data_IF_846675206458
#
_entry.id   IF_846675206458
#
_cell.length_a   1.000
_cell.length_b   1.000
_cell.length_c   1.000
_cell.angle_alpha   90.00
_cell.angle_beta   90.00
_cell.angle_gamma   90.00
#
_symmetry.space_group_name_H-M   'P 1'
#
loop_
_entity.id
_entity.type
_entity.pdbx_description
1 polymer ?
#
# COMPACT_ATOMS: atom_id res chain seq x y z
N UNK A 1 3.12 5.63 37.38
CA UNK A 1 2.64 3.74 36.65
C UNK A 1 3.91 3.84 35.59
N UNK A 2 5.25 2.79 35.92
CA UNK A 2 6.38 3.03 35.39
C UNK A 2 6.09 2.10 33.87
N UNK A 3 6.77 2.44 32.81
CA UNK A 3 6.84 1.83 31.30
C UNK A 3 6.33 0.06 31.50
N UNK A 4 7.09 -0.64 32.49
CA UNK A 4 7.01 -2.26 32.46
C UNK A 4 5.47 -2.25 32.91
N UNK A 5 4.88 -1.45 34.26
CA UNK A 5 3.65 -1.68 34.77
C UNK A 5 2.59 -1.37 33.66
N UNK A 6 3.06 -0.03 32.79
CA UNK A 6 1.89 0.00 31.70
C UNK A 6 2.26 -1.24 30.64
N UNK A 7 2.96 -1.55 30.08
CA UNK A 7 3.28 -2.74 29.28
C UNK A 7 2.33 -4.08 29.77
N UNK A 8 2.38 -4.35 30.69
CA UNK A 8 1.80 -5.40 31.65
C UNK A 8 0.30 -5.05 31.48
N UNK A 9 -0.43 -4.17 31.70
CA UNK A 9 -1.98 -3.56 31.74
C UNK A 9 -2.46 -3.84 30.07
N UNK A 10 -1.23 -3.31 28.91
CA UNK A 10 -1.32 -3.54 27.67
C UNK A 10 -1.93 -4.98 27.55
N UNK A 11 -1.49 -5.59 27.77
CA UNK A 11 -1.15 -7.33 27.54
C UNK A 11 -2.36 -7.24 28.17
N UNK A 12 -2.49 -7.07 29.62
CA UNK A 12 -4.00 -7.83 30.59
C UNK A 12 -5.00 -7.73 29.60
N UNK A 13 -5.27 -5.91 29.20
CA UNK A 13 -6.31 -5.55 28.12
C UNK A 13 -6.65 -6.22 27.09
N UNK A 14 -5.72 -6.49 26.05
CA UNK A 14 -5.36 -7.13 25.22
C UNK A 14 -5.90 -8.21 25.21
N UNK A 15 -5.51 -8.97 25.90
CA UNK A 15 -5.79 -10.85 26.20
C UNK A 15 -7.57 -11.43 26.31
N UNK A 16 -8.61 -9.87 26.32
CA UNK A 16 -9.80 -10.17 26.57
C UNK A 16 -10.04 -10.51 24.91
N UNK A 17 -9.34 -9.74 24.19
CA UNK A 17 -10.07 -9.74 22.37
C UNK A 17 -8.91 -10.57 21.79
N UNK A 18 -7.82 -10.36 21.67
CA UNK A 18 -6.77 -11.43 20.81
C UNK A 18 -5.44 -11.55 21.52
N UNK A 19 -4.40 -12.38 20.95
CA UNK A 19 -3.53 -13.02 21.41
C UNK A 19 -2.34 -11.63 21.25
N UNK A 20 -1.79 -10.96 22.14
CA UNK A 20 -1.01 -9.37 22.40
C UNK A 20 0.36 -10.48 21.88
N UNK A 21 0.69 -9.72 20.75
CA UNK A 21 1.90 -9.30 20.62
C UNK A 21 3.03 -8.39 21.06
N UNK A 22 4.45 -8.59 20.92
CA UNK A 22 5.28 -7.64 21.32
C UNK A 22 5.17 -6.10 20.81
N UNK A 23 5.03 -6.13 19.62
CA UNK A 23 4.38 -5.27 18.53
C UNK A 23 3.57 -4.28 18.80
N UNK A 24 2.13 -5.28 19.44
CA UNK A 24 0.80 -4.22 20.07
C UNK A 24 1.23 -3.77 21.05
N UNK A 25 2.21 -4.23 21.89
CA UNK A 25 2.70 -3.64 23.56
C UNK A 25 3.20 -2.36 22.88
N UNK A 26 4.55 -2.58 21.75
CA UNK A 26 5.04 -1.78 21.88
C UNK A 26 4.47 -0.20 21.33
N UNK A 27 3.81 -0.59 19.95
CA UNK A 27 3.07 0.75 19.26
C UNK A 27 2.05 1.01 20.03
N UNK A 28 1.07 0.54 21.17
CA UNK A 28 -0.14 1.12 22.23
C UNK A 28 1.08 2.51 22.89
N UNK A 29 2.37 1.82 23.47
CA UNK A 29 2.91 2.69 24.58
C UNK A 29 3.69 3.80 23.81
N UNK A 30 4.33 3.48 23.04
CA UNK A 30 4.48 4.53 22.16
C UNK A 30 4.03 5.63 21.52
N UNK A 31 2.62 4.92 20.89
CA UNK A 31 1.99 6.07 20.62
C UNK A 31 0.76 6.97 21.57
N UNK A 32 0.82 6.19 22.43
CA UNK A 32 0.10 6.99 23.59
C UNK A 32 1.07 7.50 24.53
N UNK A 33 2.66 7.43 24.29
CA UNK A 33 3.21 8.29 25.59
C UNK A 33 4.40 9.22 24.52
N UNK A 34 4.50 8.94 23.09
CA UNK A 34 5.70 9.74 23.00
C UNK A 34 7.09 9.19 22.89
N UNK A 35 6.93 7.84 23.59
CA UNK A 35 8.59 7.29 24.63
C UNK A 35 8.49 6.11 23.97
N UNK A 36 9.68 5.39 23.96
CA UNK A 36 10.12 3.94 23.81
C UNK A 36 10.04 3.25 25.13
N UNK A 37 9.20 2.05 25.00
CA UNK A 37 8.87 1.18 25.97
C UNK A 37 10.24 0.82 27.03
N UNK A 38 11.68 1.40 26.44
CA UNK A 38 12.55 0.63 27.34
C UNK A 38 13.24 2.08 28.01
N UNK A 39 12.28 2.75 27.67
CA UNK A 39 12.93 4.11 28.76
C UNK A 39 12.05 4.09 30.02
N UNK A 40 12.99 3.50 31.00
CA UNK A 40 12.16 2.84 32.56
C UNK A 40 12.19 4.12 33.23
N UNK A 41 12.63 5.55 33.28
CA UNK A 41 12.66 6.51 33.62
C UNK A 41 11.14 7.33 33.75
N UNK A 42 10.98 6.95 32.26
CA UNK A 42 9.66 7.54 32.39
C UNK A 42 8.16 6.86 33.06
N UNK A 43 7.72 7.97 33.66
CA UNK A 43 6.55 7.71 34.80
C UNK A 43 5.22 8.35 34.03
N UNK A 44 4.40 7.46 33.74
CA UNK A 44 3.13 8.22 33.13
C UNK A 44 2.68 9.13 33.80
N UNK A 45 1.53 9.79 33.11
CA UNK A 45 0.69 10.77 33.77
C UNK A 45 -0.63 10.15 33.77
N UNK A 46 -1.50 10.67 34.23
CA UNK A 46 -3.19 10.22 33.67
C UNK A 46 -3.54 10.35 32.52
N UNK A 47 -3.34 11.41 32.11
CA UNK A 47 -3.60 11.44 30.22
C UNK A 47 -2.92 10.41 29.68
N UNK A 48 -1.85 9.85 29.60
CA UNK A 48 -1.22 8.91 29.05
C UNK A 48 -1.83 7.85 29.40
N UNK A 49 -1.88 7.34 30.69
CA UNK A 49 -2.81 5.87 31.17
C UNK A 49 -4.04 5.96 30.48
N UNK A 50 -5.15 7.06 30.61
CA UNK A 50 -6.03 6.34 30.40
C UNK A 50 -6.00 6.57 28.21
N UNK A 51 -5.14 7.48 27.60
CA UNK A 51 -4.87 6.98 26.36
C UNK A 51 -3.90 5.58 25.88
N UNK A 52 -3.60 5.18 26.89
CA UNK A 52 -2.76 3.66 26.83
C UNK A 52 -4.01 2.72 26.70
N UNK A 53 -5.15 2.72 28.03
CA UNK A 53 -6.04 2.18 27.79
C UNK A 53 -7.28 2.32 27.07
N UNK A 54 -7.51 3.19 26.20
CA UNK A 54 -8.51 3.61 25.43
C UNK A 54 -8.09 2.78 24.05
N UNK A 55 -6.33 2.71 23.64
CA UNK A 55 -6.13 2.42 22.69
C UNK A 55 -5.87 0.90 22.76
N UNK A 56 -5.35 0.21 23.92
CA UNK A 56 -5.50 -1.20 24.32
C UNK A 56 -7.10 -2.16 23.92
N UNK A 57 -8.25 -1.32 24.41
CA UNK A 57 -9.34 -1.45 24.10
C UNK A 57 -9.57 -1.41 22.21
N UNK A 58 -9.24 -0.73 21.82
CA UNK A 58 -9.05 -0.80 20.28
C UNK A 58 -8.57 -1.68 19.71
N UNK A 59 -7.73 -2.23 19.79
CA UNK A 59 -6.99 -3.29 20.04
C UNK A 59 -7.94 -4.38 19.87
N UNK A 60 -7.83 -4.36 21.40
CA UNK A 60 -8.60 -5.60 21.69
C UNK A 60 -9.65 -6.05 20.69
N UNK A 61 -10.64 -4.68 20.52
CA UNK A 61 -11.77 -5.40 19.72
C UNK A 61 -11.47 -5.51 18.22
N UNK A 62 -10.83 -5.26 17.84
CA UNK A 62 -10.14 -5.92 16.27
C UNK A 62 -9.30 -4.81 15.57
N UNK A 63 -8.99 -3.58 15.77
CA UNK A 63 -8.99 -2.65 15.54
C UNK A 63 -7.38 -2.46 15.10
N UNK A 64 -6.92 -2.85 13.43
CA UNK A 64 -5.98 -3.01 12.96
C UNK A 64 -4.65 -1.88 13.75
N UNK A 65 -3.61 -2.33 14.60
CA UNK A 65 -2.59 -1.80 14.89
C UNK A 65 -1.97 -0.28 13.98
N UNK A 66 -1.89 -0.14 12.43
CA UNK A 66 -1.69 0.97 11.95
C UNK A 66 -2.39 1.60 12.21
N UNK A 67 -4.60 1.82 12.33
CA UNK A 67 -4.72 2.54 12.48
C UNK A 67 -5.06 3.11 13.97
N UNK A 68 -3.89 2.25 15.13
CA UNK A 68 -4.06 2.52 15.98
C UNK A 68 -2.89 3.55 16.01
N UNK A 69 -2.08 3.36 15.74
CA UNK A 69 -0.57 4.01 15.36
C UNK A 69 -1.48 5.26 14.82
N UNK A 70 -1.71 5.60 13.57
CA UNK A 70 -2.18 6.44 12.61
C UNK A 70 -0.86 6.63 11.68
N UNK A 71 0.17 5.87 11.91
CA UNK A 71 1.44 6.12 10.86
C UNK A 71 1.91 4.49 11.20
N UNK A 72 2.49 4.44 9.61
CA UNK A 72 3.53 2.83 9.40
C UNK A 72 4.44 2.79 8.13
N UNK A 73 5.13 2.30 8.78
CA UNK A 73 6.50 2.10 8.07
C UNK A 73 6.56 1.57 6.65
N UNK A 74 6.93 2.56 6.09
CA UNK A 74 7.10 1.85 4.00
C UNK A 74 8.23 2.03 3.64
N UNK A 75 9.67 1.28 3.07
CA UNK A 75 10.43 1.26 2.61
C UNK A 75 11.52 2.00 4.00
N UNK A 76 12.10 3.62 3.46
CA UNK A 76 12.80 4.44 4.24
C UNK A 76 11.75 5.64 4.73
N UNK A 77 10.49 5.90 5.19
CA UNK A 77 9.68 6.35 5.35
C UNK A 77 8.60 5.77 6.33
N UNK A 78 7.64 7.12 6.73
CA UNK A 78 6.52 6.60 7.49
C UNK A 78 5.38 7.25 7.24
N UNK A 79 4.22 6.61 6.52
CA UNK A 79 3.08 7.07 5.76
C UNK A 79 1.85 7.43 6.82
N UNK A 80 1.14 8.05 6.61
CA UNK A 80 -0.28 8.83 7.46
C UNK A 80 -1.30 7.12 7.03
N UNK A 81 -2.33 6.30 8.00
CA UNK A 81 -2.90 5.55 7.86
C UNK A 81 -3.72 5.76 8.32
N UNK A 82 -5.52 5.53 8.04
CA UNK A 82 -6.65 5.43 8.20
C UNK A 82 -7.81 4.51 7.75
N UNK A 83 -8.62 4.75 8.11
CA UNK A 83 -9.98 3.76 7.36
C UNK A 83 -10.36 4.33 5.78
N UNK A 84 -9.50 4.95 5.52
CA UNK A 84 -9.78 5.76 4.31
C UNK A 84 -9.20 5.08 3.31
N UNK A 85 -7.64 4.35 3.08
CA UNK A 85 -7.22 3.32 2.54
C UNK A 85 -6.79 1.94 3.06
N UNK A 86 -6.15 1.22 1.90
CA UNK A 86 -5.81 -0.16 2.34
C UNK A 86 -4.49 0.53 3.02
N UNK A 87 -4.28 -0.48 4.35
CA UNK A 87 -3.03 -0.55 5.11
C UNK A 87 -2.01 -0.69 4.30
N UNK A 88 -0.58 -0.09 4.11
CA UNK A 88 0.89 -0.69 3.08
C UNK A 88 1.14 -2.07 3.60
N UNK A 89 1.21 -2.66 2.67
CA UNK A 89 1.64 -4.37 2.85
C UNK A 89 3.38 -4.56 2.43
N UNK A 90 4.03 -4.96 3.30
CA UNK A 90 5.56 -5.06 3.30
C UNK A 90 5.92 -5.85 1.50
N UNK A 91 4.62 -6.64 1.09
CA UNK A 91 4.86 -6.93 -0.15
C UNK A 91 4.92 -6.07 -1.19
N UNK A 92 4.33 -4.67 -1.29
CA UNK A 92 4.73 -3.69 -1.84
C UNK A 92 5.60 -3.22 -2.62
N UNK A 93 6.41 -2.96 -0.66
CA UNK A 93 7.55 -2.24 -1.41
C UNK A 93 8.53 -3.54 -2.17
N UNK A 94 9.04 -4.47 -2.47
CA UNK A 94 9.35 -4.95 -3.56
C UNK A 94 8.51 -4.93 -5.05
N UNK A 95 7.32 -4.07 -5.19
CA UNK A 95 7.11 -3.35 -6.18
C UNK A 95 7.63 -2.50 -6.24
N UNK A 96 7.67 -1.55 -5.19
CA UNK A 96 8.08 0.16 -5.30
C UNK A 96 9.78 -0.36 -5.64
N UNK A 97 10.76 -0.85 -5.49
CA UNK A 97 11.65 -1.26 -5.01
C UNK A 97 11.96 -1.44 -6.77
N UNK A 98 11.04 -2.66 -7.14
CA UNK A 98 11.37 -2.99 -9.07
C UNK A 98 11.42 -1.92 -9.63
N UNK A 99 10.24 -1.21 -9.23
CA UNK A 99 10.07 -0.18 -10.16
C UNK A 99 11.21 1.16 -9.97
N UNK A 100 11.69 1.41 -9.17
CA UNK A 100 13.04 2.37 -9.11
C UNK A 100 14.27 1.36 -9.86
N UNK A 101 14.51 0.09 -9.55
CA UNK A 101 15.17 -0.37 -10.37
C UNK A 101 15.16 -0.20 -11.83
N UNK A 102 13.98 -0.35 -12.34
CA UNK A 102 13.34 -0.49 -14.11
C UNK A 102 13.69 0.93 -14.52
N UNK A 103 13.52 1.95 -13.81
CA UNK A 103 13.71 3.40 -13.77
C UNK A 103 15.09 4.31 -13.74
N UNK A 104 16.14 3.46 -13.61
CA UNK A 104 17.61 3.58 -12.98
C UNK A 104 18.21 4.73 -14.31
N UNK A 105 17.94 4.44 -15.54
CA UNK A 105 18.44 4.64 -16.41
C UNK A 105 18.07 6.03 -16.89
N UNK A 106 16.33 6.28 -16.56
CA UNK A 106 15.59 7.67 -16.72
C UNK A 106 16.28 8.93 -15.91
N UNK A 107 16.14 9.69 -16.30
CA UNK A 107 16.13 10.93 -15.70
C UNK A 107 15.10 12.12 -15.11
N UNK A 108 14.33 11.73 -15.79
CA UNK A 108 12.78 12.60 -15.40
C UNK A 108 11.69 12.01 -15.94
N UNK A 109 11.53 10.11 -15.45
CA UNK A 109 10.49 9.74 -16.03
C UNK A 109 8.86 10.06 -15.92
N UNK A 110 8.24 9.72 -16.80
CA UNK A 110 6.85 10.05 -16.41
C UNK A 110 6.00 9.01 -15.46
N UNK A 111 5.35 8.94 -14.64
CA UNK A 111 4.98 7.88 -14.34
C UNK A 111 3.61 8.26 -13.98
N UNK A 112 2.72 6.78 -14.25
CA UNK A 112 1.28 6.90 -13.43
C UNK A 112 1.19 5.36 -12.58
N UNK A 113 0.83 5.78 -11.23
CA UNK A 113 0.17 4.65 -10.42
C UNK A 113 -1.32 4.69 -10.12
N UNK A 114 -1.12 3.29 -10.36
CA UNK A 114 -3.01 3.02 -10.79
C UNK A 114 -3.12 2.63 -9.62
N UNK A 115 -4.52 2.77 -8.72
CA UNK A 115 -5.04 2.52 -7.88
C UNK A 115 -4.58 2.58 -6.28
N UNK A 116 -3.61 3.94 -6.34
CA UNK A 116 -2.90 4.57 -5.28
C UNK A 116 -3.35 4.31 -3.98
N UNK A 117 -4.48 4.43 -3.36
CA UNK A 117 -4.76 4.18 -2.08
C UNK A 117 -3.66 5.07 -1.15
N UNK A 118 -3.11 4.80 -0.38
CA UNK A 118 -2.68 6.19 0.49
C UNK A 118 -1.41 6.31 -0.23
N UNK A 119 -1.11 6.37 -1.14
CA UNK A 119 -0.27 7.10 -2.22
C UNK A 119 1.20 5.91 -2.44
N UNK A 120 1.73 5.32 -1.22
CA UNK A 120 3.04 4.97 -1.07
C UNK A 120 3.86 4.45 -2.37
N UNK A 121 2.80 4.05 -3.61
CA UNK A 121 4.03 4.24 -4.88
C UNK A 121 4.51 4.97 -5.24
N UNK A 122 3.72 5.84 -5.37
CA UNK A 122 3.43 7.55 -6.52
C UNK A 122 5.01 8.54 -5.89
N UNK A 123 4.10 7.78 -4.02
CA UNK A 123 5.52 8.44 -3.41
C UNK A 123 6.93 8.29 -3.41
N UNK A 124 6.80 6.87 -3.17
CA UNK A 124 8.22 5.91 -3.33
C UNK A 124 8.91 6.64 -4.68
N UNK A 125 8.29 6.50 -5.64
CA UNK A 125 9.01 6.81 -6.85
C UNK A 125 8.94 8.25 -6.89
N UNK A 126 8.35 8.97 -6.85
CA UNK A 126 8.55 11.02 -6.67
C UNK A 126 9.71 11.33 -5.65
N UNK A 127 10.12 10.23 -4.73
CA UNK A 127 11.20 10.71 -3.81
C UNK A 127 12.30 10.08 -4.62
N UNK A 128 12.34 8.82 -5.56
CA UNK A 128 13.43 8.09 -6.02
C UNK A 128 13.96 8.77 -7.05
N UNK A 129 13.12 9.76 -7.51
CA UNK A 129 13.07 10.34 -8.82
C UNK A 129 12.55 11.48 -8.58
N UNK A 130 12.82 12.43 -8.36
CA UNK A 130 12.76 14.04 -7.74
C UNK A 130 11.92 15.00 -9.21
N UNK A 131 13.01 15.03 -9.93
CA UNK A 131 12.77 15.26 -11.39
C UNK A 131 11.36 14.47 -11.88
N UNK A 132 10.68 13.74 -11.91
CA UNK A 132 9.52 12.50 -12.16
C UNK A 132 8.87 13.62 -12.16
N UNK A 133 7.87 13.09 -13.74
CA UNK A 133 6.14 13.79 -13.13
C UNK A 133 5.29 12.54 -12.33
N UNK A 134 4.44 12.51 -11.54
CA UNK A 134 4.17 11.74 -11.25
C UNK A 134 2.96 11.71 -10.94
N UNK A 135 1.60 10.90 -11.77
CA UNK A 135 -0.01 11.06 -11.74
C UNK A 135 0.05 9.94 -10.81
N UNK A 136 -0.65 9.98 -9.66
CA UNK A 136 -1.26 8.88 -8.61
C UNK A 136 -3.19 8.78 -8.86
N UNK A 137 -3.56 8.01 -9.56
CA UNK A 137 -4.91 7.60 -10.01
C UNK A 137 -5.52 6.59 -8.50
N UNK A 138 -6.82 7.55 -8.81
CA UNK A 138 -7.45 6.63 -7.33
C UNK A 138 -9.23 6.98 -7.35
N UNK A 139 -9.94 6.07 -7.09
CA UNK A 139 -11.41 5.78 -7.31
C UNK A 139 -11.96 7.22 -6.48
N UNK A 140 -11.95 6.84 -4.99
CA UNK A 140 -12.26 6.96 -3.72
C UNK A 140 -11.60 8.52 -3.24
N UNK A 141 -12.68 9.34 -3.05
CA UNK A 141 -11.75 10.68 -2.71
C UNK A 141 -11.60 10.72 -1.56
N UNK A 142 -11.84 9.69 -0.78
CA UNK A 142 -11.45 9.38 0.90
C UNK A 142 -9.86 9.44 0.65
N UNK A 143 -9.73 8.18 0.32
CA UNK A 143 -8.48 7.85 -0.25
C UNK A 143 -7.05 8.96 -1.03
N UNK A 144 -8.10 9.91 -2.08
CA UNK A 144 -7.16 10.89 -2.75
C UNK A 144 -6.89 11.71 -1.54
N UNK A 145 -7.89 12.47 -0.74
CA UNK A 145 -7.86 12.94 0.88
C UNK A 145 -6.30 12.55 1.43
N UNK A 146 -6.11 11.54 2.15
CA UNK A 146 -5.37 10.43 2.52
C UNK A 146 -3.62 10.62 1.39
N UNK A 147 -4.04 10.54 0.78
CA UNK A 147 -2.73 10.14 -0.28
C UNK A 147 -2.06 11.87 -0.87
N UNK A 148 -3.17 13.06 -0.41
CA UNK A 148 -2.94 14.50 -0.86
C UNK A 148 -2.22 15.22 0.61
N UNK A 149 -2.77 14.52 1.87
CA UNK A 149 -2.02 15.02 3.26
C UNK A 149 -0.66 14.05 3.18
N UNK A 150 -0.47 13.00 2.40
CA UNK A 150 1.24 11.93 2.59
C UNK A 150 1.70 12.62 1.33
N UNK A 151 1.37 12.70 0.63
CA UNK A 151 2.27 13.71 -1.04
C UNK A 151 3.19 14.78 -0.33
N UNK A 152 2.31 15.64 0.50
CA UNK A 152 2.38 16.95 0.83
C UNK A 152 3.40 16.81 1.98
N UNK A 153 3.47 16.27 3.04
CA UNK A 153 4.72 15.97 3.75
C UNK A 153 5.77 15.03 3.31
N UNK A 154 5.65 14.33 2.66
CA UNK A 154 6.94 13.24 1.93
C UNK A 154 7.38 13.40 0.71
N UNK A 155 6.72 14.62 -0.11
CA UNK A 155 7.53 14.50 -1.46
C UNK A 155 7.07 15.71 -2.23
N UNK A 156 6.23 16.53 -1.82
CA UNK A 156 5.62 17.66 -2.42
C UNK A 156 4.69 17.55 -3.54
N UNK A 157 5.29 17.65 -4.63
CA UNK A 157 4.13 17.56 -5.88
C UNK A 157 4.18 15.75 -6.68
N UNK A 158 2.70 15.25 -6.34
CA UNK A 158 2.55 14.32 -6.71
C UNK A 158 0.65 15.14 -7.70
N UNK A 159 0.55 14.78 -8.85
CA UNK A 159 -0.56 15.06 -9.54
C UNK A 159 -1.79 13.93 -8.91
N UNK A 160 -2.84 14.30 -8.20
CA UNK A 160 -3.73 13.34 -8.04
C UNK A 160 -5.09 13.49 -8.78
N UNK A 161 -5.26 12.17 -9.38
CA UNK A 161 -6.40 12.45 -10.39
C UNK A 161 -7.74 11.57 -9.31
N UNK A 162 -8.63 12.22 -9.10
CA UNK A 162 -9.89 10.89 -8.80
C UNK A 162 -10.26 10.48 -9.94
N UNK A 163 -10.49 9.35 -10.07
CA UNK A 163 -11.04 8.99 -11.41
C UNK A 163 -10.77 7.25 -11.16
N UNK A 164 -12.07 6.74 -12.14
CA UNK A 164 -11.89 5.19 -12.42
C UNK A 164 -10.78 4.84 -13.32
N UNK A 165 -9.95 3.96 -12.88
CA UNK A 165 -9.26 2.96 -14.07
C UNK A 165 -9.58 2.40 -15.14
N UNK A 166 -10.94 2.10 -15.01
CA UNK A 166 -11.39 1.44 -16.34
C UNK A 166 -11.51 2.80 -17.48
N UNK A 167 -11.86 4.42 -17.08
CA UNK A 167 -11.84 5.11 -17.80
C UNK A 167 -10.54 6.09 -17.93
N UNK A 168 -9.81 6.17 -17.09
CA UNK A 168 -8.83 7.18 -17.14
C UNK A 168 -7.55 7.10 -18.34
N UNK A 169 -7.40 5.84 -18.97
CA UNK A 169 -6.52 5.71 -20.13
C UNK A 169 -6.60 7.00 -21.04
N UNK A 170 -8.14 7.22 -21.37
CA UNK A 170 -8.85 8.53 -22.47
C UNK A 170 -7.95 9.35 -22.45
N UNK A 171 -7.37 9.76 -20.81
CA UNK A 171 -6.86 10.95 -20.44
C UNK A 171 -5.59 10.93 -20.59
N UNK A 172 -4.49 9.97 -21.02
CA UNK A 172 -3.34 9.75 -21.58
C UNK A 172 -2.99 9.93 -22.48
N UNK A 173 -1.88 10.46 -22.60
CA UNK A 173 -1.59 10.47 -23.95
C UNK A 173 -0.71 9.21 -24.55
N UNK A 174 -1.32 8.58 -25.78
CA UNK A 174 -0.35 7.84 -26.34
C UNK A 174 1.08 8.09 -26.12
N UNK A 175 2.15 6.96 -26.10
CA UNK A 175 3.27 6.88 -26.03
C UNK A 175 4.18 7.49 -24.38
N UNK A 176 3.29 8.05 -23.76
CA UNK A 176 3.48 9.47 -22.99
C UNK A 176 4.32 9.03 -21.62
N UNK A 177 4.53 7.45 -20.99
CA UNK A 177 4.39 6.96 -19.85
C UNK A 177 5.76 6.21 -19.84
N UNK A 178 6.67 6.47 -19.07
CA UNK A 178 8.00 5.88 -18.64
C UNK A 178 8.03 4.17 -17.72
N UNK A 179 6.46 4.79 -16.79
CA UNK A 179 6.19 3.41 -16.00
C UNK A 179 4.59 3.30 -15.63
N UNK A 180 3.78 2.83 -16.05
CA UNK A 180 2.71 2.77 -14.82
C UNK A 180 2.50 1.25 -14.20
N UNK A 181 2.50 1.81 -12.95
CA UNK A 181 2.41 0.46 -11.94
C UNK A 181 1.15 0.68 -11.28
N UNK A 182 0.49 -0.65 -10.57
CA UNK A 182 -0.46 -0.84 -10.14
C UNK A 182 -0.51 -2.06 -9.10
N UNK A 183 -0.66 -1.64 -7.80
CA UNK A 183 -1.24 -2.62 -7.23
C UNK A 183 -3.09 -2.49 -7.33
N UNK A 184 -3.72 -3.48 -8.37
CA UNK A 184 -4.68 -3.56 -8.20
C UNK A 184 -5.71 -4.41 -7.29
N UNK A 185 -6.87 -4.04 -6.28
CA UNK A 185 -7.61 -4.99 -6.03
C UNK A 185 -7.45 -6.55 -6.51
N UNK A 186 -7.60 -7.51 -6.01
CA UNK A 186 -6.98 -8.76 -6.71
C UNK A 186 -8.06 -9.94 -5.47
N UNK A 187 -8.67 -9.74 -5.01
CA UNK A 187 -8.74 -10.62 -4.23
C UNK A 187 -10.68 -10.91 -4.18
N UNK A 188 -10.73 -12.61 -4.46
CA UNK A 188 -11.77 -13.22 -4.81
C UNK A 188 -12.82 -12.67 -4.08
N UNK A 189 -14.47 -13.02 -4.15
CA UNK A 189 -15.23 -12.41 -2.82
C UNK A 189 -15.67 -13.85 -1.67
N UNK A 190 -14.59 -15.23 -2.79
CA UNK A 190 -14.72 -16.11 -1.84
C UNK A 190 -13.84 -15.72 -0.65
N UNK A 191 -12.77 -15.57 -0.90
CA UNK A 191 -11.24 -15.49 -0.27
C UNK A 191 -11.30 -14.38 0.88
N UNK A 192 -11.82 -13.03 0.33
CA UNK A 192 -12.46 -11.99 1.03
C UNK A 192 -13.52 -12.44 2.48
N UNK A 193 -14.53 -13.30 1.77
CA UNK A 193 -15.48 -14.10 2.87
C UNK A 193 -15.11 -14.44 4.15
N UNK A 194 -13.67 -15.62 3.57
CA UNK A 194 -12.67 -16.57 4.36
C UNK A 194 -11.99 -15.40 5.65
N UNK A 195 -11.57 -14.15 4.98
CA UNK A 195 -10.45 -13.78 5.73
C UNK A 195 -11.23 -12.32 6.30
N UNK A 196 -12.45 -12.58 6.38
CA UNK A 196 -13.22 -11.52 6.80
C UNK A 196 -13.05 -10.49 8.09
N UNK A 197 -12.45 -11.38 9.07
CA UNK A 197 -12.43 -10.82 10.47
C UNK A 197 -11.13 -9.55 10.13
N UNK A 198 -10.53 -10.79 9.63
CA UNK A 198 -9.13 -9.78 9.31
C UNK A 198 -8.98 -8.76 8.29
N UNK A 199 -9.92 -8.78 7.24
CA UNK A 199 -9.98 -7.57 6.55
C UNK A 199 -11.17 -6.56 6.13
N UNK A 200 -11.96 -6.64 7.36
CA UNK A 200 -13.48 -5.53 7.98
C UNK A 200 -13.17 -4.02 7.99
N UNK A 201 -12.12 -3.91 8.63
CA UNK A 201 -11.71 -2.70 9.23
C UNK A 201 -11.22 -1.65 8.08
N UNK A 202 -10.59 -2.27 7.11
CA UNK A 202 -10.10 -1.57 5.46
C UNK A 202 -11.43 -1.76 4.46
N UNK A 203 -10.97 -0.46 3.57
CA UNK A 203 -12.12 -0.59 2.45
C UNK A 203 -12.45 -1.35 1.96
N UNK A 204 -13.44 -2.12 1.78
CA UNK A 204 -13.87 -3.36 1.00
C UNK A 204 -12.81 -3.04 -0.75
N UNK A 205 -13.78 -2.20 -1.16
CA UNK A 205 -13.30 -1.74 -2.73
C UNK A 205 -11.97 -2.01 -2.73
N UNK A 206 -11.15 -1.95 -1.56
CA UNK A 206 -9.52 -2.17 -2.21
C UNK A 206 -9.06 -4.05 -2.29
N UNK A 207 -10.08 -4.48 -1.96
CA UNK A 207 -9.38 -5.51 -2.14
C UNK A 207 -10.34 -6.84 -2.91
N UNK A 208 -11.25 -6.24 -3.56
CA UNK A 208 -12.29 -7.08 -4.58
C UNK A 208 -12.14 -6.63 -5.86
N UNK A 209 -11.02 -7.87 -6.40
CA UNK A 209 -10.67 -8.02 -7.57
C UNK A 209 -11.29 -8.88 -8.97
N UNK A 210 -12.90 -8.78 -8.73
CA UNK A 210 -13.96 -9.78 -9.58
C UNK A 210 -13.96 -11.20 -8.90
N UNK A 211 -14.61 -11.94 -9.82
CA UNK A 211 -15.00 -13.06 -9.36
C UNK A 211 -14.05 -14.21 -9.33
N UNK A 212 -13.35 -13.72 -9.93
CA UNK A 212 -11.36 -14.69 -10.10
C UNK A 212 -10.06 -13.77 -10.42
N UNK A 213 -10.40 -12.60 -9.21
CA UNK A 213 -9.36 -11.44 -9.17
C UNK A 213 -8.62 -10.80 -10.05
N UNK A 214 -9.13 -10.90 -11.15
CA UNK A 214 -8.36 -10.63 -12.33
C UNK A 214 -8.36 -9.76 -13.37
N UNK A 215 -9.89 -9.34 -12.93
CA UNK A 215 -10.85 -8.09 -13.46
C UNK A 215 -9.95 -7.07 -13.92
N UNK A 216 -9.36 -6.51 -13.03
CA UNK A 216 -8.08 -5.35 -12.59
C UNK A 216 -7.45 -5.09 -14.21
N UNK A 217 -6.39 -6.54 -14.11
CA UNK A 217 -5.34 -6.91 -14.93
C UNK A 217 -6.11 -6.96 -16.47
N UNK A 218 -7.42 -7.81 -16.44
CA UNK A 218 -7.85 -7.97 -18.04
C UNK A 218 -8.47 -6.58 -18.78
N UNK A 219 -8.58 -5.30 -17.78
CA UNK A 219 -8.68 -4.22 -18.37
C UNK A 219 -7.71 -3.32 -18.52
N UNK A 220 -6.97 -3.41 -17.52
CA UNK A 220 -5.29 -2.44 -17.72
C UNK A 220 -4.41 -3.15 -18.50
N UNK A 221 -4.05 -4.10 -18.36
CA UNK A 221 -2.63 -4.68 -19.86
C UNK A 221 -3.48 -3.95 -21.20
N UNK A 222 -4.36 -4.49 -21.81
CA UNK A 222 -4.67 -3.81 -22.89
C UNK A 222 -4.92 -2.47 -23.26
N UNK A 223 -5.92 -1.89 -22.17
CA UNK A 223 -6.09 -0.71 -21.74
C UNK A 223 -4.65 0.42 -22.18
N UNK A 224 -4.00 0.04 -21.16
CA UNK A 224 -3.21 1.07 -21.30
C UNK A 224 -1.64 0.74 -21.77
N UNK A 225 -1.75 -0.21 -22.55
CA UNK A 225 -0.36 -0.59 -23.86
C UNK A 225 0.16 0.30 -24.60
N UNK A 226 -0.91 1.53 -25.20
CA UNK A 226 -0.50 2.18 -26.07
C UNK A 226 0.02 3.74 -25.48
N UNK A 227 -0.24 3.53 -23.88
CA UNK A 227 0.16 4.53 -23.14
C UNK A 227 1.53 4.88 -22.93
N UNK A 228 2.09 4.00 -23.00
CA UNK A 228 3.45 3.46 -22.39
C UNK A 228 4.55 3.99 -23.90
N UNK A 229 5.75 4.97 -23.60
CA UNK A 229 6.64 4.88 -24.35
C UNK A 229 7.37 4.20 -25.01
N UNK A 230 7.91 4.25 -26.17
CA UNK A 230 8.97 2.65 -26.47
C UNK A 230 10.28 2.65 -25.21
N UNK A 231 10.33 1.28 -24.86
CA UNK A 231 10.95 0.83 -23.70
C UNK A 231 10.57 1.31 -22.27
N UNK A 232 9.02 1.41 -22.43
CA UNK A 232 8.23 2.04 -21.26
C UNK A 232 7.71 0.62 -20.69
N UNK A 233 7.61 0.63 -19.25
CA UNK A 233 7.03 -0.57 -18.36
C UNK A 233 5.96 -0.37 -17.84
N UNK A 234 4.87 -1.63 -17.66
CA UNK A 234 4.05 -1.71 -16.82
C UNK A 234 4.16 -3.17 -15.83
N UNK A 235 4.00 -2.74 -14.09
CA UNK A 235 4.16 -3.55 -13.23
C UNK A 235 3.24 -3.69 -12.37
N UNK A 236 2.95 -4.68 -12.10
CA UNK A 236 1.56 -4.98 -10.91
C UNK A 236 1.91 -5.77 -10.05
N UNK A 237 1.63 -5.15 -8.56
CA UNK A 237 1.23 -6.12 -7.47
C UNK A 237 0.16 -7.33 -8.19
N UNK A 238 0.52 -8.76 -7.78
CA UNK A 238 -0.37 -10.10 -7.98
C UNK A 238 -1.05 -10.67 -6.80
N UNK A 239 -1.38 -11.43 -6.57
CA UNK A 239 -1.81 -12.81 -5.93
C UNK A 239 -0.67 -13.78 -6.00
N UNK A 240 -0.42 -14.24 -5.34
CA UNK A 240 0.57 -15.55 -5.20
C UNK A 240 0.13 -16.82 -6.14
N UNK A 241 -0.71 -16.79 -6.71
CA UNK A 241 -1.65 -17.75 -7.52
C UNK A 241 -2.05 -17.31 -9.11
N UNK A 242 -1.48 -15.97 -9.13
CA UNK A 242 -1.84 -15.39 -10.43
C UNK A 242 -1.08 -15.08 -11.45
N UNK A 243 0.36 -15.42 -11.36
CA UNK A 243 1.33 -14.69 -12.04
C UNK A 243 1.09 -15.64 -13.54
N UNK A 244 0.72 -16.93 -13.74
CA UNK A 244 0.36 -17.56 -14.76
C UNK A 244 -0.44 -17.14 -15.68
N UNK A 245 -1.52 -16.43 -14.87
CA UNK A 245 -2.75 -16.06 -16.11
C UNK A 245 -2.46 -14.25 -16.76
N UNK A 246 -1.65 -13.57 -15.81
CA UNK A 246 -1.51 -12.32 -15.90
C UNK A 246 -0.05 -12.07 -16.78
N UNK A 247 0.99 -13.05 -16.71
CA UNK A 247 1.82 -13.25 -17.85
C UNK A 247 0.98 -13.90 -19.03
N UNK A 248 0.27 -14.57 -18.94
CA UNK A 248 -0.16 -14.68 -20.43
C UNK A 248 -0.82 -13.81 -20.73
N UNK A 249 -1.12 -13.39 -19.82
CA UNK A 249 -2.64 -11.65 -20.55
C UNK A 249 -1.33 -10.56 -21.20
N UNK A 250 -0.19 -10.50 -20.40
CA UNK A 250 1.11 -9.56 -20.79
C UNK A 250 1.54 -10.03 -22.07
N UNK A 251 1.46 -11.38 -22.70
CA UNK A 251 2.23 -11.60 -23.67
C UNK A 251 1.04 -11.66 -24.97
N UNK A 252 -0.43 -12.19 -24.38
CA UNK A 252 -1.23 -12.09 -25.90
C UNK A 252 -1.33 -10.55 -25.63
N UNK A 253 -1.02 -9.37 -24.91
CA UNK A 253 -1.28 -7.91 -25.50
C UNK A 253 0.38 -7.64 -26.23
N UNK A 254 0.86 -8.60 -26.41
CA UNK A 254 2.32 -8.09 -27.46
C UNK A 254 3.07 -7.33 -26.22
N UNK A 255 3.23 -7.41 -25.11
CA UNK A 255 4.33 -6.98 -23.84
C UNK A 255 5.60 -8.13 -24.48
N UNK A 256 6.36 -7.64 -24.15
CA UNK A 256 7.59 -8.12 -23.75
C UNK A 256 8.44 -8.21 -22.42
N UNK A 257 9.52 -9.22 -22.79
CA UNK A 257 10.86 -9.30 -21.09
C UNK A 257 9.63 -9.69 -20.34
N UNK A 258 8.28 -10.18 -20.02
CA UNK A 258 7.82 -10.20 -18.94
C UNK A 258 8.42 -11.15 -18.03
N UNK A 259 8.29 -11.02 -16.98
CA UNK A 259 9.34 -10.96 -15.56
C UNK A 259 8.47 -11.00 -14.43
N UNK A 260 8.54 -12.43 -13.42
CA UNK A 260 7.90 -12.52 -12.59
C UNK A 260 8.76 -12.49 -11.31
N UNK A 261 8.62 -11.42 -10.25
CA UNK A 261 9.70 -11.46 -8.77
C UNK A 261 8.75 -11.88 -7.92
N UNK A 262 9.18 -12.64 -7.13
CA UNK A 262 8.77 -13.33 -5.53
C UNK A 262 8.97 -12.20 -4.38
N UNK A 263 8.14 -12.88 -3.72
CA UNK A 263 8.38 -12.13 -2.20
C UNK A 263 9.43 -12.64 -1.18
N UNK A 264 9.81 -12.15 -0.32
CA UNK A 264 10.91 -12.79 0.87
C UNK A 264 10.04 -14.46 1.45
N UNK A 265 8.56 -14.72 1.22
CA UNK A 265 7.81 -16.60 1.28
C UNK A 265 8.58 -16.93 0.23
N UNK A 266 9.47 -16.36 -1.20
CA UNK A 266 9.73 -17.16 -2.55
C UNK A 266 8.05 -17.13 -3.03
N UNK A 267 7.11 -16.56 -2.36
CA UNK A 267 5.58 -16.69 -3.35
C UNK A 267 5.71 -15.54 -4.29
N UNK A 268 5.02 -15.86 -5.79
CA UNK A 268 5.08 -14.75 -6.56
C UNK A 268 4.40 -13.70 -5.89
N UNK A 269 5.08 -12.42 -6.34
CA UNK A 269 4.39 -11.31 -6.02
C UNK A 269 4.43 -10.15 -6.74
N UNK A 270 5.15 -9.91 -7.86
CA UNK A 270 5.35 -8.95 -8.89
C UNK A 270 5.72 -9.53 -9.90
N UNK A 271 4.61 -8.54 -10.92
CA UNK A 271 4.78 -9.43 -12.16
C UNK A 271 5.46 -7.76 -13.35
N UNK A 272 5.72 -7.67 -13.96
CA UNK A 272 6.44 -6.73 -14.87
C UNK A 272 6.60 -7.09 -16.29
N UNK A 273 6.61 -6.29 -17.25
CA UNK A 273 7.06 -6.16 -18.91
C UNK A 273 7.20 -4.80 -19.46
N UNK A 274 7.70 -4.87 -20.82
CA UNK A 274 7.98 -3.73 -21.47
C UNK A 274 7.49 -3.69 -22.85
N UNK A 275 7.01 -2.47 -23.35
CA UNK A 275 6.98 -2.69 -24.82
C UNK A 275 8.09 -1.99 -25.37
N UNK A 276 8.35 -2.74 -26.64
CA UNK A 276 9.36 -2.32 -27.65
C UNK A 276 9.23 -0.89 -28.26
#
# INVERSE_FOLDING_TARGET
MNSFEACRLIRSILEDGIRPTENDVSVIYETATGHKRFEISHILTEDELERIKELSRRRASGEPLQYISGRWPFLDFEVNVDRRALIPRPETEILAETCIDLLTVRQSPVITDLCSGTGILAISLKRAFPASSVTAVELSAEACSLLAENARELCGAIEIRQADVYLYQDDIADGSQDLIVCNPPYITPDDYRDNFDELREEPRMAFLGGEDGLSFYRHIIPAYRSKLAEGGYIAFEIGNDQAGSITDLLKQNGYKSVTVKKDYSSLDRVVYARVD
#
